data_IF_479607796046
#
_entry.id   IF_479607796046
#
_cell.length_a   1.000
_cell.length_b   1.000
_cell.length_c   1.000
_cell.angle_alpha   90.00
_cell.angle_beta   90.00
_cell.angle_gamma   90.00
#
_symmetry.space_group_name_H-M   'P 1'
#
loop_
_entity.id
_entity.type
_entity.pdbx_description
1 polymer ?
#
# COMPACT_ATOMS: atom_id res chain seq x y z
N UNK A 1 25.45 -25.20 25.44
CA UNK A 1 23.54 -25.51 25.04
C UNK A 1 22.76 -24.66 25.98
N UNK A 2 23.30 -23.55 26.19
CA UNK A 2 22.10 -22.22 25.95
C UNK A 2 21.74 -21.54 24.71
N UNK A 3 22.76 -20.81 23.76
CA UNK A 3 22.14 -21.00 22.28
C UNK A 3 21.45 -21.62 21.57
N UNK A 4 21.73 -23.13 21.45
CA UNK A 4 20.88 -23.85 20.82
C UNK A 4 19.31 -23.65 21.44
N UNK A 5 19.21 -23.45 23.05
CA UNK A 5 17.63 -23.56 23.65
C UNK A 5 17.04 -22.51 23.12
N UNK A 6 18.46 -21.28 22.62
CA UNK A 6 17.34 -19.39 22.16
C UNK A 6 17.28 -19.81 21.30
N UNK A 7 18.38 -20.48 20.21
CA UNK A 7 18.16 -20.41 18.79
C UNK A 7 16.73 -21.45 18.69
N UNK A 8 16.56 -22.14 19.07
CA UNK A 8 15.14 -23.09 18.98
C UNK A 8 13.60 -22.51 19.63
N UNK A 9 13.62 -21.71 20.32
CA UNK A 9 12.67 -21.05 21.00
C UNK A 9 12.44 -19.65 19.94
N UNK A 10 13.50 -19.00 19.30
CA UNK A 10 13.42 -18.29 18.07
C UNK A 10 13.22 -18.59 16.96
N UNK A 11 13.20 -19.99 16.75
CA UNK A 11 12.85 -20.46 15.17
C UNK A 11 11.41 -20.78 15.34
N UNK A 12 10.38 -20.97 16.27
CA UNK A 12 9.02 -21.23 16.66
C UNK A 12 8.33 -19.86 17.46
N UNK A 13 9.03 -18.90 17.32
CA UNK A 13 8.78 -17.42 17.60
C UNK A 13 7.80 -17.03 16.11
N UNK A 14 7.26 -15.91 16.27
CA UNK A 14 6.48 -15.41 15.25
C UNK A 14 7.36 -15.19 14.39
N UNK A 15 7.42 -14.97 13.19
CA UNK A 15 8.59 -14.56 11.62
C UNK A 15 8.03 -13.23 11.26
N UNK A 16 8.92 -12.23 12.00
CA UNK A 16 8.85 -10.94 11.62
C UNK A 16 9.49 -10.71 10.02
N UNK A 17 8.51 -10.49 9.16
CA UNK A 17 8.48 -9.73 8.00
C UNK A 17 8.39 -8.14 7.72
N UNK A 18 9.55 -8.37 6.94
CA UNK A 18 9.25 -6.11 6.26
C UNK A 18 8.69 -6.75 4.69
N UNK A 19 7.16 -6.12 4.20
CA UNK A 19 7.32 -6.22 3.24
C UNK A 19 7.75 -5.60 2.06
N UNK A 20 8.57 -5.72 1.15
CA UNK A 20 8.32 -4.49 0.41
C UNK A 20 7.74 -4.90 -1.01
N UNK A 21 6.85 -3.88 -0.92
CA UNK A 21 5.41 -4.41 -2.30
C UNK A 21 6.10 -4.06 -3.29
N UNK A 22 5.70 -4.49 -4.73
CA UNK A 22 6.30 -4.35 -6.14
C UNK A 22 4.85 -4.33 -6.54
N UNK A 23 4.41 -3.97 -7.92
CA UNK A 23 3.57 -3.94 -8.79
C UNK A 23 2.58 -5.21 -8.41
N UNK A 24 1.40 -5.46 -7.98
CA UNK A 24 0.48 -6.86 -7.45
C UNK A 24 0.45 -7.41 -6.44
N UNK A 25 1.50 -6.43 -5.79
CA UNK A 25 2.33 -7.61 -4.58
C UNK A 25 0.88 -7.46 -3.03
N UNK A 26 0.31 -6.55 -3.29
CA UNK A 26 -1.22 -6.27 -2.12
C UNK A 26 -1.35 -7.75 -1.91
N UNK A 27 -1.92 -8.57 -2.47
CA UNK A 27 -2.46 -10.07 -2.43
C UNK A 27 -1.54 -10.78 -0.93
N UNK A 28 -0.20 -10.77 -1.41
CA UNK A 28 0.46 -11.28 -0.11
C UNK A 28 0.48 -10.81 1.05
N UNK A 29 0.38 -9.37 1.12
CA UNK A 29 0.50 -8.88 2.33
C UNK A 29 -1.06 -8.93 3.36
N UNK A 30 -2.19 -8.96 2.62
CA UNK A 30 -3.30 -8.86 3.13
C UNK A 30 -3.58 -10.95 3.56
N UNK A 31 -2.80 -10.99 2.43
CA UNK A 31 -2.87 -12.96 2.99
C UNK A 31 -1.93 -12.90 4.35
N UNK A 32 -0.82 -12.42 4.63
CA UNK A 32 0.07 -12.91 5.37
C UNK A 32 -0.33 -12.06 6.62
N UNK A 33 -1.13 -11.08 6.61
CA UNK A 33 -1.82 -9.94 7.89
C UNK A 33 -3.02 -10.98 8.54
N UNK A 34 -3.41 -11.78 7.88
CA UNK A 34 -4.73 -12.55 8.21
C UNK A 34 -3.93 -13.94 8.79
N UNK A 35 -2.62 -14.37 8.53
CA UNK A 35 -1.65 -15.77 9.02
C UNK A 35 -1.21 -15.39 10.45
N UNK A 36 -1.93 -16.50 11.02
CA UNK A 36 -1.12 -16.68 12.31
C UNK A 36 0.62 -17.45 12.11
N UNK A 37 1.46 -16.99 13.38
CA UNK A 37 2.87 -17.13 13.37
C UNK A 37 3.22 -16.08 12.67
N UNK A 38 2.94 -15.20 11.66
CA UNK A 38 3.59 -14.07 10.85
C UNK A 38 3.20 -12.78 10.86
N UNK A 39 4.29 -12.14 11.31
CA UNK A 39 4.24 -10.28 11.98
C UNK A 39 4.71 -9.51 10.92
N UNK A 40 3.98 -8.98 10.46
CA UNK A 40 4.02 -7.36 9.31
C UNK A 40 4.60 -6.82 10.22
N UNK A 41 5.80 -6.31 10.26
CA UNK A 41 6.77 -4.83 10.67
C UNK A 41 6.83 -4.03 9.72
N UNK A 42 6.46 -2.96 10.45
CA UNK A 42 6.57 -1.74 9.57
C UNK A 42 7.81 -1.00 9.59
N UNK A 43 9.09 -1.46 9.90
CA UNK A 43 10.36 -1.14 10.18
C UNK A 43 11.14 -2.38 9.58
N UNK A 44 12.37 -2.02 8.27
CA UNK A 44 13.44 -3.47 8.08
C UNK A 44 14.19 -3.71 9.27
N UNK A 45 14.35 -2.51 10.48
CA UNK A 45 14.81 -3.09 11.48
C UNK A 45 14.64 -3.82 12.72
N UNK A 46 13.35 -4.10 12.33
CA UNK A 46 12.46 -5.32 12.97
C UNK A 46 12.20 -6.39 12.59
N UNK A 47 12.79 -6.84 11.26
CA UNK A 47 12.50 -7.75 10.62
C UNK A 47 13.66 -8.93 10.28
N UNK A 48 13.21 -10.05 10.26
CA UNK A 48 14.38 -11.27 10.12
C UNK A 48 14.39 -11.77 8.60
N UNK A 49 13.14 -11.43 8.34
CA UNK A 49 12.83 -11.19 6.74
C UNK A 49 12.27 -10.62 5.70
N UNK A 50 12.95 -10.10 4.86
CA UNK A 50 12.38 -8.94 3.32
C UNK A 50 11.56 -9.63 2.95
N UNK A 51 10.38 -9.74 2.60
CA UNK A 51 9.36 -10.13 1.59
C UNK A 51 9.70 -9.19 0.30
N UNK A 52 10.06 -9.46 -1.07
CA UNK A 52 9.62 -9.08 -2.37
C UNK A 52 8.19 -9.40 -3.07
N UNK A 53 7.01 -8.81 -2.84
CA UNK A 53 5.91 -9.46 -3.75
C UNK A 53 5.82 -8.32 -4.65
N UNK A 54 5.59 -9.16 -5.49
CA UNK A 54 5.10 -8.57 -6.96
C UNK A 54 6.62 -7.90 -7.54
N UNK A 55 5.93 -7.53 -9.05
CA UNK A 55 7.07 -6.82 -9.65
C UNK A 55 7.89 -4.97 -9.39
N UNK A 56 8.99 -5.63 -8.93
CA UNK A 56 9.74 -4.44 -8.86
C UNK A 56 10.46 -3.78 -10.02
N UNK A 57 10.25 -2.53 -10.73
CA UNK A 57 10.85 -2.07 -12.00
C UNK A 57 12.28 -1.73 -11.94
N UNK A 58 13.01 -1.78 -12.46
CA UNK A 58 14.36 -1.15 -12.51
C UNK A 58 15.14 -0.21 -12.08
N UNK A 59 14.13 0.97 -12.35
CA UNK A 59 14.67 2.04 -11.71
C UNK A 59 14.59 2.13 -10.23
N UNK A 60 13.72 1.04 -9.55
CA UNK A 60 13.53 1.20 -8.24
C UNK A 60 14.33 0.54 -7.61
N UNK A 61 14.98 -0.51 -7.95
CA UNK A 61 15.92 -1.54 -7.79
C UNK A 61 17.16 -1.11 -6.89
N UNK A 62 17.44 0.72 -6.95
CA UNK A 62 18.86 0.84 -6.23
C UNK A 62 17.80 0.83 -5.20
N UNK A 63 16.58 1.78 -4.38
CA UNK A 63 16.09 1.86 -3.07
C UNK A 63 15.57 0.32 -2.77
N UNK A 64 15.36 -0.75 -3.33
CA UNK A 64 15.21 -2.17 -2.99
C UNK A 64 16.52 -2.56 -2.41
N UNK A 65 17.67 -2.34 -2.79
CA UNK A 65 19.11 -2.54 -2.14
C UNK A 65 19.29 -1.41 -0.97
N UNK A 66 18.67 -0.73 -0.76
CA UNK A 66 18.46 0.35 0.76
C UNK A 66 17.84 -0.24 1.48
N UNK A 67 16.99 -0.89 1.41
CA UNK A 67 15.47 -1.58 2.18
C UNK A 67 16.40 -3.04 2.57
N UNK A 68 16.51 -3.40 1.77
CA UNK A 68 17.73 -5.06 2.09
C UNK A 68 18.74 -4.93 2.92
N UNK A 69 19.57 -4.01 2.81
CA UNK A 69 20.78 -3.50 3.68
C UNK A 69 20.17 -3.09 5.30
N UNK A 70 19.36 -2.59 5.03
CA UNK A 70 18.76 -2.06 6.33
C UNK A 70 18.35 -2.95 7.39
N UNK A 71 18.09 -4.37 7.20
CA UNK A 71 17.58 -5.57 8.09
C UNK A 71 18.87 -6.22 8.74
N UNK A 72 18.47 -5.68 10.12
CA UNK A 72 19.44 -6.60 10.88
C UNK A 72 19.80 -8.33 11.00
N UNK A 73 21.18 -8.44 11.05
CA UNK A 73 22.03 -9.77 10.59
C UNK A 73 21.36 -10.98 11.80
N UNK A 74 21.37 -11.51 11.77
CA UNK A 74 20.99 -12.65 10.28
C UNK A 74 19.70 -12.35 10.21
N UNK A 75 19.23 -12.26 8.58
CA UNK A 75 18.18 -11.99 7.66
C UNK A 75 18.06 -12.84 6.49
N UNK A 76 16.93 -12.90 6.17
CA UNK A 76 17.45 -13.62 4.46
C UNK A 76 15.84 -12.94 3.48
N UNK A 77 15.95 -13.19 3.05
CA UNK A 77 14.72 -12.64 1.42
C UNK A 77 13.66 -13.71 0.67
N UNK A 78 12.52 -13.36 1.10
CA UNK A 78 11.99 -14.20 -0.04
C UNK A 78 11.12 -13.60 -1.14
N UNK A 79 11.17 -13.90 -2.24
CA UNK A 79 10.78 -13.42 -3.30
C UNK A 79 9.33 -14.07 -4.04
N UNK A 80 8.22 -13.19 -4.02
CA UNK A 80 6.76 -13.31 -4.41
C UNK A 80 6.54 -12.80 -5.63
N UNK A 81 6.34 -13.80 -6.51
CA UNK A 81 5.79 -13.29 -7.96
C UNK A 81 7.36 -12.06 -8.57
N UNK A 82 8.03 -12.44 -7.99
CA UNK A 82 8.73 -11.47 -8.80
C UNK A 82 10.82 -12.44 -8.77
N UNK A 83 11.22 -11.58 -9.74
CA UNK A 83 12.76 -12.17 -10.22
C UNK A 83 13.62 -11.37 -9.13
N UNK A 84 14.59 -11.97 -8.12
CA UNK A 84 15.50 -11.72 -7.41
C UNK A 84 16.25 -10.58 -8.21
N UNK A 85 16.89 -9.84 -7.10
CA UNK A 85 18.30 -8.97 -8.15
C UNK A 85 19.14 -10.30 -8.54
N UNK A 86 20.22 -9.32 -9.29
CA UNK A 86 21.42 -10.83 -9.77
C UNK A 86 22.01 -11.22 -8.78
N UNK A 87 22.43 -10.27 -8.05
CA UNK A 87 23.45 -10.23 -6.48
C UNK A 87 22.80 -11.16 -5.50
N UNK A 88 21.23 -11.71 -5.49
CA UNK A 88 20.65 -12.18 -5.12
C UNK A 88 20.04 -13.92 -5.44
N UNK A 89 20.58 -14.32 -6.66
CA UNK A 89 19.62 -15.21 -7.68
C UNK A 89 19.35 -16.50 -6.69
N UNK A 90 20.39 -16.64 -5.78
CA UNK A 90 19.70 -17.91 -4.87
C UNK A 90 19.16 -17.40 -3.94
N UNK A 91 18.24 -16.08 -4.09
CA UNK A 91 17.14 -16.00 -3.06
C UNK A 91 16.02 -17.14 -3.06
N UNK A 92 15.20 -17.56 -2.24
CA UNK A 92 14.12 -18.68 -2.02
C UNK A 92 12.78 -17.34 -2.79
N UNK A 93 12.29 -18.42 -3.95
CA UNK A 93 11.56 -17.64 -4.98
C UNK A 93 10.03 -18.40 -4.72
N UNK A 94 8.41 -18.52 -4.86
CA UNK A 94 7.58 -18.47 -4.66
C UNK A 94 6.43 -17.91 -5.61
N UNK A 95 5.63 -18.64 -6.37
CA UNK A 95 5.01 -17.42 -7.14
C UNK A 95 3.49 -17.86 -7.07
N UNK A 96 2.90 -19.21 -5.91
CA UNK A 96 1.62 -19.70 -5.52
C UNK A 96 1.21 -18.77 -3.93
N UNK A 97 0.27 -18.46 -3.76
CA UNK A 97 -0.29 -17.50 -2.86
C UNK A 97 -0.35 -18.20 -1.70
N UNK A 98 -0.76 -19.59 -1.72
CA UNK A 98 -0.80 -20.17 -0.45
C UNK A 98 0.59 -21.29 0.36
N UNK A 99 1.44 -21.02 -0.75
CA UNK A 99 2.63 -21.54 -0.10
C UNK A 99 3.68 -20.64 0.26
N UNK A 100 3.08 -19.25 -0.04
CA UNK A 100 3.69 -17.73 0.89
C UNK A 100 3.97 -18.31 2.45
N UNK A 101 2.69 -18.30 3.44
CA UNK A 101 2.99 -18.60 5.02
C UNK A 101 4.30 -19.84 4.97
N UNK A 102 4.07 -20.76 4.68
CA UNK A 102 4.82 -22.26 4.96
C UNK A 102 6.29 -21.96 3.93
N UNK A 103 6.51 -20.85 3.30
CA UNK A 103 8.03 -21.16 2.80
C UNK A 103 8.72 -19.79 3.83
N UNK A 104 8.01 -18.97 4.43
CA UNK A 104 8.62 -18.00 5.10
C UNK A 104 8.44 -18.42 6.29
N UNK A 105 7.92 -19.40 6.97
CA UNK A 105 8.22 -20.34 8.33
C UNK A 105 9.19 -21.21 8.38
N UNK A 106 9.60 -21.30 7.32
CA UNK A 106 10.64 -22.86 7.13
C UNK A 106 11.99 -21.87 6.87
N UNK A 107 11.99 -20.71 5.78
CA UNK A 107 13.07 -19.82 5.96
C UNK A 107 13.57 -19.22 6.76
N UNK A 108 12.82 -18.24 8.21
CA UNK A 108 13.08 -17.94 9.10
C UNK A 108 13.59 -19.45 10.30
N UNK A 109 13.15 -20.60 10.08
CA UNK A 109 13.55 -21.78 10.62
C UNK A 109 14.48 -22.09 10.21
N UNK A 110 15.20 -22.22 9.31
CA UNK A 110 16.33 -22.33 8.88
C UNK A 110 17.51 -21.76 9.30
N UNK A 111 17.08 -20.08 9.38
CA UNK A 111 17.93 -18.99 9.44
C UNK A 111 18.17 -18.83 10.88
N UNK A 112 17.14 -19.24 11.61
CA UNK A 112 17.42 -19.06 13.41
C UNK A 112 18.10 -20.26 13.88
N UNK A 113 18.01 -21.79 13.03
CA UNK A 113 18.92 -22.60 13.34
C UNK A 113 20.46 -22.84 12.94
N UNK A 114 20.11 -21.76 12.14
CA UNK A 114 21.47 -21.39 11.71
C UNK A 114 22.30 -22.80 10.19
N UNK A 115 21.09 -23.57 9.95
CA UNK A 115 21.23 -23.99 8.54
C UNK A 115 20.86 -23.61 7.39
N UNK A 116 20.91 -22.12 7.66
CA UNK A 116 21.06 -20.94 6.27
C UNK A 116 21.86 -19.99 7.23
N UNK A 117 22.55 -19.53 6.38
CA UNK A 117 23.50 -17.97 6.32
C UNK A 117 22.78 -16.65 5.95
N UNK A 118 23.21 -15.54 6.94
CA UNK A 118 22.66 -14.93 6.64
C UNK A 118 22.78 -14.05 5.17
N UNK A 119 21.61 -13.43 3.98
CA UNK A 119 21.88 -12.70 3.25
C UNK A 119 22.52 -11.94 3.04
N UNK A 120 23.78 -11.70 2.00
CA UNK A 120 24.81 -10.67 1.63
C UNK A 120 24.29 -9.45 1.58
N UNK A 121 25.56 -8.52 2.40
CA UNK A 121 25.19 -7.08 2.26
C UNK A 121 25.37 -6.47 0.71
N UNK A 122 24.62 -5.12 -0.22
CA UNK A 122 24.73 -5.60 -1.38
C UNK A 122 25.64 -4.05 -1.78
N UNK A 123 25.65 -3.32 -0.64
CA UNK A 123 25.94 -1.96 -0.67
C UNK A 123 27.36 -2.20 -0.12
N UNK A 124 28.06 -0.87 -0.05
CA UNK A 124 29.18 -0.21 0.21
C UNK A 124 29.02 0.20 1.63
N UNK A 125 29.90 -0.52 2.71
CA UNK A 125 30.04 -0.39 3.87
C UNK A 125 30.87 1.18 3.85
N UNK A 126 30.70 2.29 3.62
CA UNK A 126 30.92 2.97 3.45
C UNK A 126 30.21 4.04 4.08
N UNK A 127 30.13 5.59 5.07
CA UNK A 127 29.88 6.39 5.58
C UNK A 127 28.42 7.37 4.99
N UNK A 128 27.72 7.98 4.74
CA UNK A 128 26.76 7.72 3.84
C UNK A 128 26.61 9.54 3.44
N UNK A 129 27.79 9.98 4.08
CA UNK A 129 28.31 11.21 3.95
C UNK A 129 29.44 11.28 4.27
N UNK A 130 30.39 12.03 3.33
CA UNK A 130 31.82 12.26 3.41
C UNK A 130 32.10 13.32 5.16
N UNK A 131 33.43 12.29 5.65
CA UNK A 131 33.63 12.86 7.10
C UNK A 131 34.44 14.56 6.59
N UNK A 132 33.27 15.37 7.11
CA UNK A 132 33.97 16.91 6.46
C UNK A 132 34.48 16.89 8.02
N UNK A 133 35.75 18.23 7.90
CA UNK A 133 36.67 18.63 9.30
C UNK A 133 37.48 17.91 9.37
N UNK A 134 38.45 17.04 8.35
CA UNK A 134 39.38 16.19 8.32
C UNK A 134 40.47 17.98 8.43
N UNK A 135 40.92 17.88 9.40
CA UNK A 135 42.41 19.16 9.56
C UNK A 135 43.53 18.35 8.50
N UNK A 136 44.38 19.24 7.88
CA UNK A 136 45.78 19.31 7.28
C UNK A 136 46.25 18.02 7.29
N UNK A 137 46.31 18.05 8.63
CA UNK A 137 47.18 17.21 10.10
C UNK A 137 46.30 15.90 10.28
N UNK A 138 45.43 15.39 10.06
CA UNK A 138 44.25 14.04 10.20
C UNK A 138 43.83 14.49 11.60
N UNK A 139 44.13 15.81 12.45
CA UNK A 139 43.41 15.81 13.86
C UNK A 139 42.17 16.44 13.58
N UNK A 140 41.09 15.69 13.34
CA UNK A 140 39.64 16.19 13.11
C UNK A 140 38.64 15.12 12.82
N UNK A 141 38.66 13.95 13.31
CA UNK A 141 37.92 12.87 13.02
C UNK A 141 37.82 11.34 13.37
N UNK A 142 38.72 10.93 15.10
CA UNK A 142 38.99 9.83 15.50
C UNK A 142 38.54 10.04 16.79
N UNK A 143 38.34 10.97 17.49
CA UNK A 143 38.21 10.73 18.92
C UNK A 143 36.90 11.34 19.57
N UNK A 144 36.37 11.18 20.23
CA UNK A 144 35.52 11.51 21.61
C UNK A 144 35.55 12.83 22.18
N UNK A 145 36.85 13.30 22.34
CA UNK A 145 37.74 14.14 23.05
C UNK A 145 38.78 15.48 22.43
N UNK A 146 38.63 15.89 21.25
CA UNK A 146 39.91 16.25 20.52
C UNK A 146 39.59 17.26 19.44
N UNK A 147 38.85 18.52 19.71
CA UNK A 147 38.74 19.56 19.33
C UNK A 147 37.82 20.70 19.97
N UNK A 148 37.94 21.99 19.76
CA UNK A 148 37.78 22.83 20.48
C UNK A 148 36.01 23.11 20.57
N UNK A 149 35.31 23.30 20.87
CA UNK A 149 33.73 23.02 21.15
C UNK A 149 33.22 24.09 20.33
N UNK A 150 33.15 24.40 18.84
CA UNK A 150 32.33 25.09 18.30
C UNK A 150 31.42 24.30 18.15
N UNK A 151 30.22 24.40 19.31
CA UNK A 151 28.81 24.01 19.33
C UNK A 151 28.22 24.34 17.67
N UNK A 152 28.06 23.51 17.14
CA UNK A 152 26.56 23.51 15.65
C UNK A 152 26.46 24.38 15.44
N UNK A 153 26.75 25.77 15.11
CA UNK A 153 25.97 26.98 15.13
C UNK A 153 24.17 26.32 14.79
N UNK A 154 23.91 26.93 15.67
CA UNK A 154 21.96 26.72 15.72
C UNK A 154 21.98 26.53 14.37
N UNK A 155 21.09 25.70 13.48
CA UNK A 155 20.61 25.80 12.23
C UNK A 155 19.69 26.87 12.41
N UNK A 156 20.00 28.16 11.79
CA UNK A 156 19.23 29.33 11.15
C UNK A 156 18.37 28.89 10.06
N UNK A 157 17.03 28.45 10.46
CA UNK A 157 15.96 28.34 9.23
C UNK A 157 15.83 29.96 8.76
N UNK A 158 15.97 29.31 7.07
CA UNK A 158 15.99 30.77 6.23
C UNK A 158 14.55 30.70 5.92
N UNK A 159 13.70 30.12 6.18
CA UNK A 159 12.01 30.40 5.77
C UNK A 159 11.03 30.78 6.82
N UNK A 160 10.42 31.18 6.36
CA UNK A 160 9.24 32.13 7.17
C UNK A 160 8.32 30.61 7.75
N UNK A 161 7.74 30.68 8.63
CA UNK A 161 6.66 29.57 9.46
C UNK A 161 5.22 29.83 8.61
N UNK A 162 4.47 28.88 8.69
CA UNK A 162 3.66 28.94 8.02
C UNK A 162 1.97 28.65 8.64
N UNK A 163 2.50 29.14 9.96
CA UNK A 163 1.31 29.09 10.95
C UNK A 163 1.59 30.15 11.60
N UNK A 164 2.28 30.14 12.92
CA UNK A 164 1.83 30.91 13.97
C UNK A 164 3.62 32.20 14.23
N UNK A 165 4.52 32.09 13.18
CA UNK A 165 6.11 32.30 13.48
C UNK A 165 6.95 31.83 14.24
N UNK A 166 7.11 30.74 14.69
CA UNK A 166 7.84 29.52 15.32
C UNK A 166 8.71 29.36 14.63
N UNK A 167 10.25 29.60 14.61
CA UNK A 167 10.39 29.22 13.43
C UNK A 167 11.45 27.80 13.86
N UNK A 168 10.84 26.54 13.93
CA UNK A 168 11.45 25.02 14.02
C UNK A 168 12.26 24.88 13.12
N UNK A 169 13.54 24.03 13.46
CA UNK A 169 14.14 23.07 13.14
C UNK A 169 13.55 22.52 11.43
N UNK A 170 13.73 22.18 10.07
CA UNK A 170 13.40 21.85 8.98
C UNK A 170 14.22 20.74 8.86
N UNK A 171 13.39 19.09 9.01
CA UNK A 171 14.09 18.14 8.77
C UNK A 171 13.51 17.50 6.86
N UNK A 172 14.42 17.11 6.45
CA UNK A 172 13.71 16.93 4.65
C UNK A 172 14.62 15.65 4.83
N UNK A 173 13.79 15.24 4.32
CA UNK A 173 13.92 12.66 4.15
C UNK A 173 12.86 12.63 2.97
N UNK A 174 13.45 11.81 2.39
CA UNK A 174 12.87 10.76 0.95
C UNK A 174 12.07 9.70 1.99
N UNK A 175 11.33 9.90 1.57
CA UNK A 175 10.03 8.55 1.86
C UNK A 175 9.43 7.24 0.71
N UNK A 176 9.46 6.22 0.78
CA UNK A 176 8.82 5.48 0.02
C UNK A 176 10.17 4.58 -0.90
N UNK A 177 10.25 4.05 -2.05
CA UNK A 177 9.01 3.40 -2.53
C UNK A 177 8.42 2.38 -1.58
N UNK A 178 9.21 1.71 -0.90
CA UNK A 178 8.64 0.84 0.03
C UNK A 178 8.22 1.01 1.72
N UNK A 179 7.49 1.97 1.54
CA UNK A 179 7.40 2.33 3.33
C UNK A 179 5.66 1.72 3.35
N UNK A 180 5.77 1.31 4.30
CA UNK A 180 4.26 0.25 4.81
C UNK A 180 3.07 0.98 4.23
N UNK A 181 3.52 2.42 5.25
CA UNK A 181 2.35 4.20 5.22
C UNK A 181 1.69 4.61 3.86
N UNK A 182 2.90 4.61 3.10
CA UNK A 182 2.54 4.94 1.50
C UNK A 182 2.48 3.68 0.60
N UNK A 183 1.31 4.72 -0.38
CA UNK A 183 0.84 3.64 -1.39
C UNK A 183 2.24 2.97 -2.36
N UNK A 184 2.43 1.69 -2.25
CA UNK A 184 3.07 1.04 -3.00
C UNK A 184 3.95 2.08 -4.25
N UNK A 185 4.75 1.77 -4.09
CA UNK A 185 5.53 3.02 -5.41
C UNK A 185 5.65 3.93 -5.10
N UNK A 186 4.86 4.75 -4.23
CA UNK A 186 4.64 6.40 -4.05
C UNK A 186 6.26 6.59 -3.42
N UNK A 187 6.90 7.58 -4.34
CA UNK A 187 7.90 8.01 -3.28
C UNK A 187 7.75 10.00 -2.92
N UNK A 188 8.46 9.88 -2.38
CA UNK A 188 8.64 11.80 -2.00
C UNK A 188 9.48 12.53 -0.92
N UNK A 189 10.10 13.45 -1.35
CA UNK A 189 10.84 14.40 -0.53
C UNK A 189 10.04 14.99 0.17
N UNK A 190 10.07 14.84 1.52
CA UNK A 190 9.24 15.66 2.04
C UNK A 190 9.62 16.53 3.43
N UNK A 191 9.73 18.06 3.66
CA UNK A 191 10.63 18.80 4.54
C UNK A 191 9.42 18.73 5.40
N UNK A 192 9.72 18.90 7.09
CA UNK A 192 9.04 18.78 8.25
C UNK A 192 9.92 19.58 9.35
N UNK A 193 8.61 20.34 9.69
CA UNK A 193 8.95 20.92 10.86
C UNK A 193 8.69 20.27 11.99
N UNK A 194 8.91 20.34 13.62
CA UNK A 194 8.17 19.14 14.27
C UNK A 194 7.67 18.64 13.39
N UNK A 195 6.15 18.41 14.07
CA UNK A 195 5.20 17.56 13.21
C UNK A 195 4.21 18.22 11.61
N UNK A 196 4.31 19.39 11.38
CA UNK A 196 4.01 20.03 10.39
C UNK A 196 4.63 19.68 9.06
N UNK A 197 4.02 19.46 8.04
CA UNK A 197 4.49 18.78 6.86
C UNK A 197 4.49 19.99 6.25
N UNK A 198 5.73 20.79 5.89
CA UNK A 198 6.14 22.26 5.09
C UNK A 198 6.35 21.81 3.55
N UNK A 199 6.65 21.46 3.40
CA UNK A 199 6.62 20.59 1.90
C UNK A 199 6.77 19.33 1.53
N UNK A 200 5.76 18.73 0.80
CA UNK A 200 5.44 17.31 0.00
C UNK A 200 6.03 17.93 -1.87
N UNK A 201 6.87 17.04 -2.23
CA UNK A 201 7.45 17.02 -3.56
C UNK A 201 7.03 15.18 -4.27
N UNK A 202 6.49 14.76 -4.91
CA UNK A 202 6.19 13.64 -5.50
C UNK A 202 7.29 13.45 -6.49
N UNK A 203 8.02 12.38 -6.04
CA UNK A 203 8.73 11.75 -6.90
C UNK A 203 8.71 11.05 -7.88
N UNK A 204 7.91 9.73 -7.55
CA UNK A 204 7.40 8.61 -8.37
C UNK A 204 6.08 8.13 -7.86
N UNK A 205 5.16 8.32 -8.95
CA UNK A 205 4.07 7.65 -8.55
C UNK A 205 3.92 6.22 -7.90
N UNK A 206 2.59 5.70 -7.52
CA UNK A 206 2.39 4.98 -6.59
C UNK A 206 2.44 3.88 -8.20
N UNK A 207 2.03 2.33 -7.63
CA UNK A 207 1.88 1.72 -8.28
C UNK A 207 0.61 1.42 -9.35
N UNK A 208 0.33 1.19 -10.15
CA UNK A 208 -1.56 0.95 -10.62
C UNK A 208 -1.88 -0.19 -10.11
N UNK A 209 -3.29 0.18 -9.36
CA UNK A 209 -3.98 -0.62 -8.27
C UNK A 209 -4.95 -2.19 -9.23
N UNK A 210 -5.03 -3.19 -9.39
CA UNK A 210 -5.21 -4.10 -10.48
C UNK A 210 -6.85 -4.04 -8.90
N UNK A 211 -7.78 -4.36 -9.92
CA UNK A 211 -9.30 -4.36 -9.66
C UNK A 211 -9.47 -5.98 -10.09
N UNK A 212 -10.04 -6.04 -9.49
CA UNK A 212 -11.39 -7.39 -9.67
C UNK A 212 -11.68 -7.94 -10.79
N UNK A 213 -11.47 -8.80 -11.88
CA UNK A 213 -11.62 -8.92 -13.33
C UNK A 213 -13.07 -8.95 -13.55
N UNK A 214 -14.24 -8.88 -12.88
CA UNK A 214 -15.76 -8.60 -13.12
C UNK A 214 -15.66 -7.31 -13.38
N UNK A 215 -14.60 -6.03 -13.16
CA UNK A 215 -14.76 -5.26 -13.50
C UNK A 215 -14.22 -5.04 -15.09
N UNK A 216 -13.58 -5.83 -15.45
CA UNK A 216 -12.82 -5.95 -17.25
C UNK A 216 -13.49 -6.33 -18.03
N UNK A 217 -14.45 -7.53 -17.21
CA UNK A 217 -15.54 -7.99 -17.99
C UNK A 217 -16.67 -7.24 -17.83
N UNK A 218 -17.35 -6.28 -17.02
CA UNK A 218 -18.39 -5.75 -17.29
C UNK A 218 -17.87 -4.57 -18.63
N UNK A 219 -16.80 -3.97 -18.97
CA UNK A 219 -16.74 -3.56 -20.08
C UNK A 219 -17.10 -4.47 -21.26
N UNK A 220 -16.97 -5.55 -21.24
CA UNK A 220 -16.78 -6.29 -22.59
C UNK A 220 -18.47 -6.96 -22.57
N UNK A 221 -18.95 -7.02 -21.60
CA UNK A 221 -20.16 -8.05 -21.93
C UNK A 221 -20.78 -7.60 -20.47
N UNK A 222 -22.72 -8.12 -20.13
CA UNK A 222 -23.36 -8.51 -18.97
C UNK A 222 -22.43 -8.94 -18.27
N UNK A 223 -22.61 -8.36 -16.93
CA UNK A 223 -22.17 -10.21 -15.85
C UNK A 223 -22.79 -9.54 -14.76
N UNK A 224 -23.16 -10.46 -13.78
CA UNK A 224 -24.10 -10.03 -12.33
C UNK A 224 -23.81 -9.38 -11.97
N UNK A 225 -24.19 -8.22 -11.32
CA UNK A 225 -24.34 -7.00 -10.77
C UNK A 225 -24.25 -7.08 -9.35
N UNK A 226 -24.39 -8.50 -9.09
CA UNK A 226 -24.13 -9.05 -7.30
C UNK A 226 -22.42 -9.30 -7.37
N UNK A 227 -21.56 -10.24 -8.50
CA UNK A 227 -20.26 -10.01 -8.37
C UNK A 227 -19.84 -8.56 -8.35
N UNK A 228 -20.18 -7.60 -9.53
CA UNK A 228 -19.42 -5.82 -9.10
C UNK A 228 -19.72 -5.49 -7.76
N UNK A 229 -20.78 -5.60 -7.66
CA UNK A 229 -21.22 -4.85 -5.90
C UNK A 229 -20.12 -5.53 -5.12
N UNK A 230 -20.69 -6.61 -4.98
CA UNK A 230 -19.27 -7.81 -4.12
C UNK A 230 -17.79 -6.87 -4.17
N UNK A 231 -17.24 -6.89 -5.34
CA UNK A 231 -15.98 -6.54 -5.67
C UNK A 231 -16.03 -5.13 -5.04
N UNK A 232 -16.38 -4.18 -5.44
CA UNK A 232 -16.40 -3.06 -4.59
C UNK A 232 -16.75 -2.93 -3.43
N UNK A 233 -17.13 -3.60 -2.04
CA UNK A 233 -17.43 -3.71 -0.90
C UNK A 233 -15.94 -4.08 -0.47
N UNK A 234 -15.50 -5.33 -1.29
CA UNK A 234 -14.44 -5.91 -0.71
C UNK A 234 -13.08 -4.78 -1.05
N UNK A 235 -13.41 -4.07 -2.32
CA UNK A 235 -11.94 -2.78 -2.37
C UNK A 235 -12.12 -1.85 -1.57
N UNK A 236 -12.95 -1.60 -0.79
CA UNK A 236 -13.37 -0.41 0.48
C UNK A 236 -13.02 -1.18 1.46
N UNK A 237 -13.29 -2.20 2.09
CA UNK A 237 -12.98 -2.96 3.20
C UNK A 237 -11.29 -3.39 2.94
N UNK A 238 -10.65 -3.68 1.77
CA UNK A 238 -8.81 -3.53 2.15
C UNK A 238 -8.46 -1.75 2.27
N UNK A 239 -9.26 -0.99 1.63
CA UNK A 239 -8.48 0.28 1.96
C UNK A 239 -8.93 0.84 2.97
N UNK A 240 -10.17 0.48 4.06
CA UNK A 240 -10.14 0.59 5.19
C UNK A 240 -9.04 0.15 6.29
N UNK A 241 -8.80 -1.42 5.93
CA UNK A 241 -7.69 -1.96 6.61
C UNK A 241 -6.20 -0.99 6.60
N UNK A 242 -5.79 -0.85 5.65
CA UNK A 242 -4.83 0.28 5.67
C UNK A 242 -4.70 1.21 6.12
N UNK A 243 -5.99 2.18 6.26
CA UNK A 243 -6.39 3.38 7.49
C UNK A 243 -6.26 2.80 8.27
N UNK A 244 -7.19 1.76 8.72
CA UNK A 244 -7.25 1.43 10.75
C UNK A 244 -5.74 0.95 11.11
N UNK A 245 -4.37 0.72 10.07
CA UNK A 245 -3.49 0.11 10.48
C UNK A 245 -2.96 0.92 10.71
N UNK A 246 -2.86 2.20 9.98
CA UNK A 246 -1.90 3.41 10.27
C UNK A 246 -2.51 4.28 10.93
N UNK A 247 -3.52 4.38 11.32
CA UNK A 247 -4.54 4.93 13.04
C UNK A 247 -4.15 3.93 14.60
N UNK A 248 -2.95 3.31 13.97
CA UNK A 248 -2.93 1.91 15.18
C UNK A 248 -4.01 1.28 15.71
N UNK A 249 -5.07 1.34 15.02
CA UNK A 249 -6.41 0.19 15.13
C UNK A 249 -6.65 -0.94 14.61
N UNK A 250 -5.21 -1.85 15.21
CA UNK A 250 -4.91 -3.21 14.26
C UNK A 250 -6.50 -4.48 14.58
N UNK A 251 -6.54 -3.97 15.43
CA UNK A 251 -8.20 -5.29 15.90
C UNK A 251 -8.80 -5.60 14.62
N UNK A 252 -9.37 -3.73 14.30
CA UNK A 252 -10.36 -3.20 13.32
C UNK A 252 -10.07 -3.31 12.42
N UNK A 253 -8.67 -3.30 12.02
CA UNK A 253 -8.16 -3.13 10.75
C UNK A 253 -8.04 -4.76 10.06
N UNK A 254 -7.55 -6.02 11.24
CA UNK A 254 -7.71 -7.22 10.69
C UNK A 254 -9.17 -7.76 10.71
N UNK A 255 -10.21 -6.93 11.63
CA UNK A 255 -11.88 -7.36 11.02
C UNK A 255 -12.37 -6.76 9.64
N UNK A 256 -11.92 -5.37 9.37
CA UNK A 256 -12.08 -5.17 7.96
C UNK A 256 -11.54 -5.94 7.09
N UNK A 257 -10.43 -6.40 7.21
CA UNK A 257 -9.47 -7.58 6.31
C UNK A 257 -10.47 -8.60 6.43
N UNK A 258 -10.39 -9.47 6.97
CA UNK A 258 -11.17 -10.40 7.47
C UNK A 258 -12.66 -10.17 6.31
N UNK A 259 -13.51 -9.75 6.40
CA UNK A 259 -14.75 -9.60 5.82
C UNK A 259 -14.66 -8.93 4.04
N UNK A 260 -13.30 -8.72 4.18
CA UNK A 260 -13.05 -8.56 2.67
C UNK A 260 -12.67 -10.29 2.08
N UNK A 261 -12.35 -10.86 2.56
CA UNK A 261 -12.40 -11.83 2.27
C UNK A 261 -13.45 -12.99 2.36
N UNK A 262 -13.97 -12.96 2.72
CA UNK A 262 -15.58 -13.68 2.93
C UNK A 262 -16.21 -13.43 1.98
N UNK A 263 -16.86 -15.08 1.39
CA UNK A 263 -17.20 -14.85 -0.26
C UNK A 263 -18.65 -14.23 -0.30
N UNK A 264 -19.31 -13.98 1.01
CA UNK A 264 -20.77 -13.09 1.10
C UNK A 264 -20.68 -12.45 2.55
N UNK A 265 -20.36 -11.20 2.43
CA UNK A 265 -20.63 -10.28 3.40
C UNK A 265 -22.01 -9.99 4.44
N UNK A 266 -22.52 -10.52 5.25
CA UNK A 266 -23.65 -9.73 6.05
C UNK A 266 -23.89 -8.46 5.90
N UNK A 267 -24.41 -7.70 6.12
CA UNK A 267 -24.57 -6.66 6.42
C UNK A 267 -25.01 -6.24 7.62
N UNK A 268 -25.15 -6.92 8.39
CA UNK A 268 -24.74 -6.88 9.72
C UNK A 268 -23.18 -6.60 11.24
N UNK A 269 -22.92 -7.46 9.95
CA UNK A 269 -21.38 -7.60 10.73
C UNK A 269 -20.82 -6.46 10.10
N UNK A 270 -21.02 -5.67 8.92
CA UNK A 270 -20.59 -4.07 8.52
C UNK A 270 -21.04 -3.09 9.42
N UNK A 271 -22.21 -3.01 9.75
CA UNK A 271 -22.88 -2.59 10.86
C UNK A 271 -22.34 -2.39 12.22
N UNK A 272 -22.18 -3.50 12.77
CA UNK A 272 -21.54 -3.84 13.71
C UNK A 272 -19.37 -3.34 13.75
N UNK A 273 -18.79 -3.41 12.69
CA UNK A 273 -17.59 -2.86 12.57
C UNK A 273 -17.85 -1.11 12.31
N UNK A 274 -18.64 -0.96 11.94
CA UNK A 274 -19.07 0.87 12.07
C UNK A 274 -19.18 1.47 13.56
N UNK A 275 -20.23 0.47 13.89
CA UNK A 275 -20.37 1.13 15.51
C UNK A 275 -19.02 0.73 16.56
N UNK A 276 -17.96 -0.20 16.05
CA UNK A 276 -16.99 -0.20 16.52
C UNK A 276 -16.03 0.90 16.25
N UNK A 277 -16.01 1.57 14.91
CA UNK A 277 -15.46 2.77 14.71
C UNK A 277 -15.91 3.89 15.13
N UNK A 278 -16.69 3.87 15.51
CA UNK A 278 -17.28 5.33 15.91
C UNK A 278 -17.07 5.50 17.42
N UNK A 279 -17.23 4.12 18.07
CA UNK A 279 -16.43 3.54 19.88
C UNK A 279 -14.86 4.02 20.05
N UNK A 280 -14.30 3.68 18.89
CA UNK A 280 -12.78 3.53 18.92
C UNK A 280 -11.83 5.15 18.70
N UNK A 281 -13.07 5.78 18.32
CA UNK A 281 -12.23 7.12 17.80
C UNK A 281 -12.01 7.26 16.74
N UNK A 282 -12.25 6.75 16.09
CA UNK A 282 -11.49 6.75 14.15
C UNK A 282 -12.05 7.69 13.16
N UNK A 283 -13.61 8.09 13.20
CA UNK A 283 -13.95 9.60 13.04
C UNK A 283 -13.43 11.08 14.11
N UNK A 284 -12.83 10.52 14.92
CA UNK A 284 -12.34 12.17 15.85
C UNK A 284 -11.14 12.55 15.39
N UNK A 285 -10.34 11.13 14.89
CA UNK A 285 -9.14 11.28 14.14
C UNK A 285 -9.23 11.65 12.79
N UNK A 286 -9.92 11.57 12.06
CA UNK A 286 -10.51 11.74 10.53
C UNK A 286 -11.28 12.55 10.45
N UNK A 287 -12.08 13.58 11.32
CA UNK A 287 -12.61 14.78 11.28
C UNK A 287 -12.48 15.16 11.99
N UNK A 288 -10.76 15.89 11.14
CA UNK A 288 -10.24 17.72 11.65
C UNK A 288 -10.97 18.64 10.13
N UNK A 289 -11.38 18.51 9.39
CA UNK A 289 -12.29 19.59 8.35
C UNK A 289 -10.86 19.36 7.64
N UNK A 290 -9.56 18.82 7.89
CA UNK A 290 -8.23 18.78 6.76
C UNK A 290 -8.92 17.89 5.58
N UNK A 291 -7.32 18.40 4.58
CA UNK A 291 -7.65 17.30 3.68
C UNK A 291 -8.74 17.60 2.62
N UNK A 292 -9.39 18.51 2.57
CA UNK A 292 -10.43 18.70 2.08
C UNK A 292 -10.35 18.96 0.45
N UNK A 293 -10.71 18.65 -0.83
CA UNK A 293 -10.34 18.60 -2.42
C UNK A 293 -11.72 20.02 -2.60
N UNK A 294 -10.90 21.05 -3.57
CA UNK A 294 -12.12 21.71 -4.27
C UNK A 294 -12.63 20.57 -5.90
N UNK A 295 -13.49 20.91 -5.99
CA UNK A 295 -14.68 20.10 -7.00
C UNK A 295 -13.61 19.30 -8.36
N UNK A 296 -12.75 20.78 -8.43
CA UNK A 296 -11.71 19.82 -10.04
C UNK A 296 -10.93 18.50 -9.40
N UNK A 297 -9.88 19.11 -8.47
CA UNK A 297 -9.37 17.75 -7.78
C UNK A 297 -10.10 16.62 -7.21
N UNK A 298 -11.81 16.90 -6.83
CA UNK A 298 -12.38 15.67 -6.46
C UNK A 298 -13.01 14.76 -7.95
N UNK A 299 -12.75 15.95 -8.95
CA UNK A 299 -13.24 15.04 -10.19
C UNK A 299 -12.27 14.21 -10.77
N UNK A 300 -10.50 14.91 -10.35
CA UNK A 300 -9.43 14.41 -11.24
C UNK A 300 -9.64 12.98 -10.18
N UNK A 301 -9.19 13.19 -8.94
CA UNK A 301 -9.37 11.86 -7.79
C UNK A 301 -10.33 10.68 -8.64
N UNK A 302 -11.83 11.31 -8.68
CA UNK A 302 -13.00 10.29 -9.03
C UNK A 302 -13.78 9.84 -7.82
N UNK A 303 -14.02 8.34 -8.14
CA UNK A 303 -15.08 7.02 -7.38
C UNK A 303 -15.33 8.01 -6.01
N UNK A 304 -15.34 7.23 -4.79
CA UNK A 304 -15.44 8.18 -3.68
C UNK A 304 -15.08 9.40 -3.03
N UNK A 305 -13.58 9.81 -3.89
CA UNK A 305 -13.64 11.67 -3.20
C UNK A 305 -14.68 12.34 -4.10
N UNK A 306 -14.29 11.98 -5.43
CA UNK A 306 -15.67 12.87 -5.98
C UNK A 306 -17.10 12.61 -5.31
N UNK A 307 -17.42 12.18 -5.21
CA UNK A 307 -18.97 11.20 -4.50
C UNK A 307 -19.05 11.96 -2.74
N UNK A 308 -17.59 12.05 -1.94
CA UNK A 308 -17.69 13.09 -0.79
C UNK A 308 -17.49 14.27 -0.58
N UNK A 309 -16.99 14.62 -1.86
CA UNK A 309 -17.42 16.46 -2.76
C UNK A 309 -18.42 17.00 -3.25
N UNK A 310 -19.79 15.77 -3.08
CA UNK A 310 -20.92 16.24 -3.56
C UNK A 310 -21.25 16.23 -4.87
N UNK A 311 -20.39 15.51 -5.70
CA UNK A 311 -20.07 15.55 -7.05
C UNK A 311 -21.25 13.73 -7.64
N UNK A 312 -22.64 14.15 -8.18
CA UNK A 312 -23.35 13.53 -8.19
C UNK A 312 -22.53 12.12 -9.59
N UNK A 313 -21.87 12.60 -10.57
CA UNK A 313 -21.60 11.85 -11.27
C UNK A 313 -20.76 10.19 -10.93
N UNK A 314 -21.85 9.20 -11.44
CA UNK A 314 -21.99 7.99 -11.37
C UNK A 314 -22.51 6.69 -12.15
N UNK A 315 -21.54 6.21 -13.01
CA UNK A 315 -21.89 5.48 -14.37
C UNK A 315 -22.84 4.62 -14.17
N UNK A 316 -23.28 4.03 -12.62
CA UNK A 316 -24.13 2.75 -12.19
C UNK A 316 -25.84 3.63 -12.45
N UNK A 317 -25.57 4.78 -12.16
CA UNK A 317 -27.19 5.26 -12.98
C UNK A 317 -28.01 5.53 -13.63
N UNK A 318 -26.88 5.02 -15.19
CA UNK A 318 -27.18 5.36 -16.39
C UNK A 318 -27.44 4.08 -16.46
N UNK A 319 -27.48 2.61 -15.89
CA UNK A 319 -27.50 1.27 -16.21
C UNK A 319 -29.22 0.85 -15.59
N UNK A 320 -29.75 0.46 -16.73
CA UNK A 320 -31.32 0.60 -16.41
C UNK A 320 -31.88 -0.15 -15.53
N UNK A 321 -30.73 -1.72 -15.13
CA UNK A 321 -30.62 -2.65 -14.40
C UNK A 321 -30.56 -2.54 -12.77
N UNK A 322 -29.37 -1.08 -12.39
CA UNK A 322 -29.16 -0.48 -11.27
C UNK A 322 -30.13 0.23 -10.88
N UNK A 323 -30.75 0.52 -12.48
CA UNK A 323 -32.30 2.12 -11.60
C UNK A 323 -33.25 1.24 -10.90
N UNK A 324 -33.51 -0.24 -11.89
CA UNK A 324 -34.62 -1.39 -11.26
C UNK A 324 -34.35 -1.54 -9.90
N UNK A 325 -33.01 -2.15 -9.22
CA UNK A 325 -32.52 -2.09 -8.06
C UNK A 325 -32.76 -1.23 -6.91
N UNK A 326 -33.12 0.14 -7.64
CA UNK A 326 -33.36 1.26 -6.97
C UNK A 326 -32.37 2.07 -6.56
N UNK A 327 -31.23 1.90 -7.26
CA UNK A 327 -29.62 2.77 -7.26
C UNK A 327 -30.14 3.83 -6.92
N UNK A 328 -29.34 4.92 -6.01
CA UNK A 328 -29.06 6.70 -6.10
C UNK A 328 -27.37 6.69 -5.72
N UNK A 329 -26.93 7.42 -6.32
CA UNK A 329 -25.62 8.01 -5.63
C UNK A 329 -25.82 8.28 -4.13
N UNK A 330 -24.90 7.75 -3.07
CA UNK A 330 -24.45 8.49 -2.13
C UNK A 330 -23.45 9.51 -2.00
N UNK A 331 -24.03 11.03 -1.17
CA UNK A 331 -23.55 11.87 -1.38
C UNK A 331 -22.84 12.09 0.10
N UNK A 332 -21.82 13.22 0.46
CA UNK A 332 -21.34 13.63 1.26
C UNK A 332 -21.07 15.32 0.80
N UNK A 333 -21.06 16.29 1.37
CA UNK A 333 -20.77 18.16 1.11
C UNK A 333 -19.12 18.57 1.76
N UNK A 334 -18.44 17.23 1.98
CA UNK A 334 -17.27 18.29 3.40
C UNK A 334 -16.30 17.95 1.44
N UNK A 335 -16.23 17.44 1.15
CA UNK A 335 -14.65 17.01 0.74
C UNK A 335 -13.46 16.74 0.94
N UNK A 336 -13.90 16.23 2.83
CA UNK A 336 -12.52 16.41 3.49
C UNK A 336 -12.16 14.69 3.78
N UNK A 337 -11.31 14.67 4.91
CA UNK A 337 -10.80 13.35 5.00
C UNK A 337 -11.87 12.69 5.53
N UNK A 338 -12.64 13.13 6.44
CA UNK A 338 -13.81 12.70 7.42
C UNK A 338 -14.80 12.14 6.27
N UNK A 339 -14.99 12.76 5.12
CA UNK A 339 -16.33 12.64 4.11
C UNK A 339 -15.98 11.66 3.63
N UNK A 340 -14.86 11.41 2.96
CA UNK A 340 -14.03 10.47 1.83
C UNK A 340 -14.19 9.26 3.24
N UNK A 341 -14.07 9.12 4.29
CA UNK A 341 -14.59 7.42 5.23
C UNK A 341 -16.20 7.87 5.31
N UNK A 342 -16.58 8.57 5.87
CA UNK A 342 -18.06 8.34 5.44
C UNK A 342 -18.72 7.70 4.63
N UNK A 343 -18.56 8.61 3.51
CA UNK A 343 -18.88 7.80 2.28
C UNK A 343 -18.65 6.46 1.88
N UNK A 344 -17.20 6.12 2.20
CA UNK A 344 -16.84 4.72 1.75
C UNK A 344 -17.78 3.98 2.44
N UNK A 345 -17.89 3.85 3.69
CA UNK A 345 -18.70 3.22 5.01
C UNK A 345 -19.79 2.86 4.48
N UNK A 346 -20.47 4.52 3.82
CA UNK A 346 -21.77 4.12 3.17
C UNK A 346 -22.34 3.65 1.64
N UNK A 347 -20.88 3.78 1.02
CA UNK A 347 -20.92 2.63 -0.25
C UNK A 347 -20.63 1.34 0.02
N UNK A 348 -19.80 0.95 0.61
CA UNK A 348 -19.51 -0.56 1.61
C UNK A 348 -21.35 -0.97 1.38
N UNK A 349 -22.13 -0.21 2.57
CA UNK A 349 -22.85 -1.01 3.24
C UNK A 349 -24.50 -0.42 2.27
N UNK A 350 -24.41 0.26 0.81
CA UNK A 350 -25.48 0.47 -0.54
C UNK A 350 -25.14 -0.61 -1.38
N UNK A 351 -23.69 -0.81 -1.43
CA UNK A 351 -23.01 -2.44 -2.49
C UNK A 351 -23.32 -3.63 -1.66
N UNK A 352 -23.27 -3.53 -0.33
CA UNK A 352 -23.98 -5.38 0.09
C UNK A 352 -25.60 -5.11 -0.51
N UNK A 353 -26.13 -4.24 -0.33
CA UNK A 353 -27.66 -4.09 0.03
C UNK A 353 -28.01 -4.69 -1.59
N UNK A 354 -27.24 -3.71 -2.64
CA UNK A 354 -27.38 -4.13 -4.23
C UNK A 354 -27.34 -5.61 -4.65
N UNK A 355 -25.86 -5.93 -3.64
CA UNK A 355 -25.76 -7.42 -4.37
C UNK A 355 -26.74 -8.19 -3.55
N UNK A 356 -27.22 -8.36 -2.42
CA UNK A 356 -28.53 -9.35 -2.48
C UNK A 356 -29.81 -8.97 -3.07
N UNK A 357 -30.05 -8.00 -3.48
CA UNK A 357 -31.09 -7.71 -3.81
C UNK A 357 -30.73 -8.35 -5.61
N UNK A 358 -30.08 -7.64 -6.23
CA UNK A 358 -29.60 -8.42 -7.55
C UNK A 358 -29.31 -9.81 -7.75
N UNK A 359 -28.70 -10.48 -6.57
CA UNK A 359 -28.54 -11.77 -6.60
C UNK A 359 -30.02 -12.53 -6.80
N UNK A 360 -30.96 -11.77 -6.03
CA UNK A 360 -32.22 -12.30 -5.66
C UNK A 360 -33.16 -12.31 -6.83
N UNK A 361 -32.65 -11.32 -7.63
CA UNK A 361 -33.32 -10.97 -9.00
C UNK A 361 -33.00 -11.75 -10.37
N UNK A 362 -31.67 -11.75 -10.00
CA UNK A 362 -30.55 -12.46 -11.07
C UNK A 362 -30.67 -11.62 -12.15
N UNK A 363 -29.85 -10.28 -11.51
CA UNK A 363 -29.92 -8.78 -12.58
C UNK A 363 -28.43 -9.07 -13.28
N UNK A 364 -28.51 -8.54 -13.99
CA UNK A 364 -26.94 -8.18 -14.70
C UNK A 364 -27.30 -6.96 -15.47
N UNK A 365 -25.43 -6.33 -15.37
CA UNK A 365 -25.70 -4.70 -16.16
C UNK A 365 -26.37 -4.64 -17.81
N UNK A 366 -26.49 -4.13 -17.96
CA UNK A 366 -27.20 -3.68 -19.23
C UNK A 366 -26.48 -2.66 -20.11
N UNK A 367 -25.21 -1.86 -19.35
CA UNK A 367 -24.60 -1.21 -20.75
C UNK A 367 -23.32 -2.18 -20.27
N UNK A 368 -22.67 -1.89 -21.50
CA UNK A 368 -21.25 -2.34 -21.78
C UNK A 368 -20.47 -1.24 -22.45
N UNK A 369 -19.04 -0.99 -22.32
CA UNK A 369 -18.03 -0.23 -22.94
C UNK A 369 -18.26 0.98 -22.11
N UNK A 370 -18.61 0.81 -20.61
CA UNK A 370 -18.23 1.48 -19.30
C UNK A 370 -19.10 1.04 -18.46
N UNK A 371 -18.12 1.24 -16.70
CA UNK A 371 -18.12 0.70 -15.67
C UNK A 371 -18.12 1.96 -14.69
N UNK A 372 -18.58 1.93 -13.87
CA UNK A 372 -18.41 2.38 -12.51
C UNK A 372 -17.41 1.95 -11.99
N UNK A 373 -16.04 1.89 -11.83
CA UNK A 373 -15.02 1.46 -10.81
C UNK A 373 -15.53 1.99 -9.27
N UNK A 374 -14.28 0.96 -8.41
CA UNK A 374 -14.25 1.75 -6.87
C UNK A 374 -13.52 3.22 -7.20
N UNK A 375 -12.68 2.80 -7.90
CA UNK A 375 -11.63 4.34 -7.87
C UNK A 375 -12.21 5.55 -9.53
N UNK A 376 -13.52 5.25 -9.42
CA UNK A 376 -14.01 6.18 -10.05
C UNK A 376 -14.54 5.57 -12.14
N UNK A 377 -14.97 6.11 -12.84
CA UNK A 377 -15.51 5.91 -14.00
C UNK A 377 -14.67 5.49 -15.02
N UNK A 378 -14.46 4.06 -15.60
CA UNK A 378 -14.02 3.21 -16.81
C UNK A 378 -14.72 3.48 -17.72
N UNK A 379 -14.83 4.49 -19.08
CA UNK A 379 -14.99 4.05 -19.92
C UNK A 379 -14.18 4.20 -21.21
N UNK A 380 -13.75 5.32 -22.37
CA UNK A 380 -12.92 5.75 -23.25
C UNK A 380 -11.68 5.78 -22.10
N UNK A 381 -11.62 6.16 -20.88
CA UNK A 381 -10.53 6.46 -20.38
C UNK A 381 -10.50 5.87 -18.55
N UNK A 382 -9.64 5.56 -18.31
CA UNK A 382 -9.12 4.46 -17.44
C UNK A 382 -9.15 6.11 -16.02
N UNK A 383 -9.08 5.55 -14.90
CA UNK A 383 -8.33 6.31 -13.75
C UNK A 383 -7.14 6.42 -14.25
N UNK A 384 -6.76 7.83 -14.02
CA UNK A 384 -5.18 8.19 -13.93
C UNK A 384 -4.72 8.25 -12.84
N UNK A 385 -3.31 8.49 -13.15
CA UNK A 385 -2.25 8.84 -11.29
C UNK A 385 -3.00 10.11 -11.35
N UNK A 386 -3.41 10.43 -9.88
CA UNK A 386 -3.29 11.95 -9.49
C UNK A 386 -2.55 12.21 -7.98
N UNK A 387 -1.56 11.38 -8.07
CA UNK A 387 -0.42 11.39 -6.94
C UNK A 387 0.09 12.78 -6.67
N UNK A 388 0.37 13.44 -7.64
CA UNK A 388 0.43 14.89 -8.01
C UNK A 388 -0.37 15.86 -7.01
N UNK A 389 -1.34 15.69 -6.54
CA UNK A 389 -2.30 16.38 -6.05
C UNK A 389 -1.69 16.40 -4.95
N UNK A 390 -1.25 15.31 -4.19
CA UNK A 390 -0.24 15.39 -2.60
C UNK A 390 0.66 16.52 -2.62
N UNK A 391 1.08 17.18 -3.58
CA UNK A 391 2.07 18.45 -3.33
C UNK A 391 1.56 19.50 -3.57
N UNK A 392 0.51 19.81 -3.30
CA UNK A 392 -0.56 21.04 -3.06
C UNK A 392 -1.58 20.60 -1.79
N UNK A 393 -1.75 19.35 -1.58
CA UNK A 393 -3.25 19.47 -0.60
C UNK A 393 -2.51 19.04 0.56
N UNK A 394 -1.25 18.42 1.19
CA UNK A 394 -0.34 17.99 1.96
C UNK A 394 0.14 19.02 2.98
N UNK A 395 0.86 19.91 2.21
CA UNK A 395 1.46 21.13 3.06
C UNK A 395 0.73 22.08 4.04
N UNK A 396 1.26 22.42 4.91
CA UNK A 396 0.39 23.22 5.86
C UNK A 396 -0.44 21.75 6.68
N UNK A 397 -0.54 20.76 6.94
CA UNK A 397 -1.07 19.91 7.30
C UNK A 397 -0.15 19.06 8.44
N UNK A 398 -0.56 18.92 9.88
CA UNK A 398 0.42 17.96 10.26
C UNK A 398 0.60 16.55 9.88
N UNK A 399 1.60 15.96 10.95
CA UNK A 399 1.84 14.51 9.89
C UNK A 399 1.02 13.76 9.88
N UNK A 400 -0.50 13.34 11.01
CA UNK A 400 -0.93 12.71 11.27
C UNK A 400 -2.52 12.90 10.47
N UNK A 401 -2.92 14.10 9.60
CA UNK A 401 -3.65 14.71 8.91
C UNK A 401 -3.00 14.24 7.64
N UNK A 402 -1.97 14.55 7.13
CA UNK A 402 -1.84 14.42 6.12
C UNK A 402 -1.54 12.64 5.64
N UNK A 403 -1.66 11.76 6.34
CA UNK A 403 -1.05 10.59 6.26
C UNK A 403 -2.74 9.69 6.48
N UNK A 404 -3.50 10.30 7.49
CA UNK A 404 -4.97 10.25 7.48
C UNK A 404 -5.87 10.52 6.04
N UNK A 405 -5.06 11.82 5.40
CA UNK A 405 -5.67 12.24 4.23
C UNK A 405 -5.29 11.62 3.00
N UNK A 406 -4.22 11.33 3.02
CA UNK A 406 -3.12 10.14 2.06
C UNK A 406 -3.82 8.61 1.50
N UNK A 407 -4.60 8.15 3.36
CA UNK A 407 -5.15 7.05 2.88
C UNK A 407 -6.38 7.02 2.70
N UNK A 408 -7.08 8.37 2.75
CA UNK A 408 -8.69 8.35 2.27
C UNK A 408 -8.47 8.87 0.87
N UNK A 409 -7.46 8.78 0.27
CA UNK A 409 -7.95 9.26 -1.37
C UNK A 409 -7.21 7.47 -1.98
N UNK A 410 -7.37 7.59 -3.65
CA UNK A 410 -7.77 6.36 -4.49
C UNK A 410 -6.71 7.29 -5.65
N UNK A 411 -5.42 7.14 -5.31
CA UNK A 411 -4.43 7.91 -6.19
C UNK A 411 -3.79 7.56 -7.38
N UNK A 412 -3.82 6.38 -7.18
CA UNK A 412 -2.90 5.45 -8.15
C UNK A 412 -3.95 5.37 -9.27
N UNK A 413 -3.22 5.19 -10.63
CA UNK A 413 -3.99 4.92 -11.61
C UNK A 413 -4.40 3.33 -11.54
N UNK A 414 -5.37 2.32 -12.80
CA UNK A 414 -5.93 2.04 -12.47
C UNK A 414 -4.82 1.23 -13.42
N UNK A 415 -4.98 -0.63 -12.98
CA UNK A 415 -3.82 -1.45 -13.88
C UNK A 415 -4.83 -1.72 -14.71
N UNK A 416 -3.71 -2.28 -16.20
CA UNK A 416 -4.28 -2.98 -17.09
C UNK A 416 -4.51 -4.25 -17.07
N UNK A 417 -4.45 -4.77 -16.16
CA UNK A 417 -4.12 -5.99 -16.02
C UNK A 417 -4.97 -6.55 -14.75
N UNK A 418 -6.26 -7.45 -14.17
CA UNK A 418 -7.22 -7.72 -13.97
C UNK A 418 -5.87 -8.29 -12.35
N UNK A 419 -6.55 -8.68 -11.13
CA UNK A 419 -5.92 -9.13 -9.71
C UNK A 419 -5.68 -10.36 -9.92
N UNK A 420 -6.68 -11.30 -10.62
CA UNK A 420 -6.80 -12.82 -11.16
C UNK A 420 -5.69 -12.81 -12.15
N UNK A 421 -5.69 -12.60 -13.39
CA UNK A 421 -4.96 -12.98 -14.44
C UNK A 421 -3.32 -13.12 -14.10
N UNK A 422 -2.89 -12.46 -13.07
CA UNK A 422 -1.83 -13.16 -12.47
C UNK A 422 -1.54 -14.13 -11.47
N UNK A 423 -2.80 -15.15 -11.48
CA UNK A 423 -3.04 -16.31 -10.35
C UNK A 423 -2.50 -17.65 -11.66
N UNK A 424 -2.68 -17.36 -12.60
CA UNK A 424 -2.86 -18.55 -14.07
C UNK A 424 -2.19 -18.59 -14.89
N UNK A 425 -1.55 -17.65 -14.45
CA UNK A 425 0.02 -17.65 -15.73
C UNK A 425 1.16 -18.63 -15.46
N UNK A 426 0.76 -20.04 -15.03
CA UNK A 426 1.60 -21.45 -14.90
C UNK A 426 1.24 -22.15 -15.59
N UNK A 427 0.38 -22.21 -16.90
CA UNK A 427 0.28 -23.35 -17.77
C UNK A 427 0.34 -22.97 -19.45
N UNK A 428 0.94 -21.77 -19.62
CA UNK A 428 1.58 -21.58 -21.20
C UNK A 428 2.90 -21.15 -21.82
N UNK A 429 3.57 -22.26 -20.95
CA UNK A 429 5.09 -22.33 -21.38
C UNK A 429 5.71 -23.26 -21.20
N UNK A 430 5.36 -24.31 -21.96
CA UNK A 430 5.33 -25.48 -22.41
C UNK A 430 4.59 -26.39 -23.22
N UNK A 431 5.03 -25.64 -24.91
CA UNK A 431 5.08 -26.13 -26.01
C UNK A 431 5.85 -25.58 -26.90
N UNK A 432 7.28 -25.58 -27.31
CA UNK A 432 8.02 -25.33 -28.13
C UNK A 432 9.12 -25.52 -28.47
N UNK A 433 10.04 -26.68 -28.16
CA UNK A 433 10.65 -27.50 -28.23
C UNK A 433 10.76 -28.59 -29.55
N UNK A 434 10.86 -28.05 -30.86
CA UNK A 434 11.16 -29.19 -31.89
C UNK A 434 11.54 -28.21 -33.30
N UNK A 435 12.39 -28.63 -33.96
CA UNK A 435 13.37 -28.60 -34.92
C UNK A 435 14.31 -27.09 -35.07
N UNK A 436 15.31 -27.61 -34.69
CA UNK A 436 16.17 -26.58 -35.65
C UNK A 436 17.80 -27.63 -35.61
N UNK A 437 17.64 -28.31 -35.82
CA UNK A 437 19.13 -29.36 -36.15
C UNK A 437 18.23 -30.26 -37.33
N UNK A 438 19.09 -30.05 -38.87
CA UNK A 438 20.63 -30.69 -38.93
C UNK A 438 21.00 -29.56 -40.48
N UNK A 439 21.30 -28.45 -40.65
CA UNK A 439 22.14 -28.96 -42.10
C UNK A 439 23.52 -28.10 -41.80
N UNK A 440 24.77 -28.48 -41.53
CA UNK A 440 26.22 -28.43 -41.77
C UNK A 440 26.90 -29.99 -41.74
N UNK A 441 27.34 -30.34 -43.00
CA UNK A 441 28.56 -31.10 -43.14
C UNK A 441 28.11 -32.64 -43.17
#
# INVERSE_FOLDING_TARGET
MAVSRLSRLAARARVPVFPALGMHGEPALHRLALTAGIELVDSPRHASLLLVAGGVPPDRHAALRRVHDQLPAPFATLWYRSEPLIELAGATRVDELDALPEALTTLHRELMQGQRGSSPRLLPDEPPNPWEGLGDDGHGGEGMMGGVPYGRPMVMNMTDDLRDGLTLDSLTVTLGPFLPMLPPGLSAEVTLQGDLVYAWTTQDAPYPTALGSVFFRALQEPVPIAELERARARHHLKRLHVALRLAGLERLALQALRLAFEPRVEQERVTKLRRRLGRSGFFRLTTTGQGRLEQGQARRVGGVAARAAGLEEDLRGRDAAYRRLGFTPILQDGGDTGARWRQTLAEIDQSLQLAHQAEREGAHTEVIGSVETPCGPWGEHRSEDASRLLDELLPGLEWDEALSTLASLDLAAVSEWPQETLQGSTEASGNGAESCEERRA
#
